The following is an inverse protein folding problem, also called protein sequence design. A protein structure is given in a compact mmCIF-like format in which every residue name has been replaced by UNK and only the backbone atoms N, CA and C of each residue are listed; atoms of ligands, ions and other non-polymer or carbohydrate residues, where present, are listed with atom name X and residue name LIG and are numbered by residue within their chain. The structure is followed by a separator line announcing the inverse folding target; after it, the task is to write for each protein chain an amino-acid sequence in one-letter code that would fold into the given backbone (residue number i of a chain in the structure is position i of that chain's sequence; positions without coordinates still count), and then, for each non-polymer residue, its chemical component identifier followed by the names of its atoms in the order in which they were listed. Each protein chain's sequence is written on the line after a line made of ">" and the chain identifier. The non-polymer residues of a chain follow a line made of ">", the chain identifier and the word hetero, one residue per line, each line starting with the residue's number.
data_IF_597304174736
#
_entry.id   IF_597304174736
#
_cell.length_a   1.000
_cell.length_b   1.000
_cell.length_c   1.000
_cell.angle_alpha   90.00
_cell.angle_beta   90.00
_cell.angle_gamma   90.00
#
_symmetry.space_group_name_H-M   'P 1'
#
loop_
_entity.id
_entity.type
_entity.pdbx_description
1 polymer ?
#
# COMPACT_ATOMS: atom_id res chain seq x y z
N UNK A 1 3.25 13.59 11.11
CA UNK A 1 3.18 12.78 9.98
C UNK A 1 5.31 12.34 9.89
N UNK A 2 5.53 11.43 8.41
CA UNK A 2 7.22 10.83 8.70
C UNK A 2 7.14 11.19 7.11
N UNK A 3 8.92 11.39 6.74
CA UNK A 3 9.63 11.08 6.16
C UNK A 3 10.16 9.66 5.35
N UNK A 4 8.91 9.91 3.63
CA UNK A 4 9.43 8.64 3.23
C UNK A 4 10.93 8.44 2.93
N UNK A 5 11.45 8.92 3.07
CA UNK A 5 13.16 9.32 2.96
C UNK A 5 14.19 8.97 3.91
N UNK A 6 13.63 9.45 4.80
CA UNK A 6 14.30 9.05 6.44
C UNK A 6 13.89 7.60 7.45
N UNK A 7 14.40 6.79 8.15
CA UNK A 7 14.13 5.93 8.62
C UNK A 7 14.44 6.63 10.08
N UNK A 8 13.90 6.19 11.21
CA UNK A 8 11.88 5.68 10.92
C UNK A 8 11.24 7.25 10.87
N UNK A 9 10.39 6.32 9.82
CA UNK A 9 9.37 7.33 9.35
C UNK A 9 8.66 8.22 10.29
N UNK A 10 7.92 7.41 11.48
CA UNK A 10 7.40 8.27 12.60
C UNK A 10 8.09 7.70 13.55
N UNK A 11 8.36 8.71 14.37
CA UNK A 11 8.20 8.40 15.97
C UNK A 11 7.25 8.83 17.02
N UNK A 12 6.49 8.11 17.78
CA UNK A 12 4.86 9.20 18.50
C UNK A 12 4.15 7.63 18.56
N UNK A 13 3.00 8.22 19.40
CA UNK A 13 2.11 7.17 19.79
C UNK A 13 1.27 6.85 18.62
N UNK A 14 0.84 6.02 18.16
CA UNK A 14 0.39 5.30 16.99
C UNK A 14 -1.15 5.21 17.61
N UNK A 15 -1.29 4.43 18.58
CA UNK A 15 -2.36 3.77 19.42
C UNK A 15 -3.07 4.72 20.15
N UNK A 16 -2.62 5.88 20.61
CA UNK A 16 -2.84 7.09 21.80
C UNK A 16 -3.19 6.38 22.83
N UNK A 17 -2.51 5.12 23.26
CA UNK A 17 -2.27 4.68 24.45
C UNK A 17 -1.12 5.09 25.19
N UNK A 18 -0.46 6.49 24.91
CA UNK A 18 0.68 6.67 26.26
C UNK A 18 2.04 5.93 25.70
N UNK A 19 2.01 5.36 25.01
CA UNK A 19 3.34 4.42 24.74
C UNK A 19 3.46 5.32 22.63
N UNK A 20 5.23 5.37 22.84
CA UNK A 20 5.77 5.61 21.73
C UNK A 20 6.03 4.64 20.54
N UNK A 21 5.87 4.23 19.35
CA UNK A 21 6.25 3.37 18.41
C UNK A 21 7.17 3.85 17.28
N UNK A 22 7.79 3.01 16.73
CA UNK A 22 8.35 3.79 15.66
C UNK A 22 7.67 2.75 14.22
N UNK A 23 7.01 3.71 13.31
CA UNK A 23 7.00 3.49 11.81
C UNK A 23 8.78 3.31 10.77
N UNK A 24 8.56 2.34 10.52
CA UNK A 24 10.02 1.93 9.17
C UNK A 24 9.36 1.39 8.72
N UNK A 25 9.69 1.84 7.35
CA UNK A 25 9.24 1.46 6.06
C UNK A 25 10.81 0.62 5.79
N UNK A 26 10.83 -1.16 5.13
CA UNK A 26 12.49 -1.95 4.39
C UNK A 26 11.73 -2.61 3.43
N UNK A 27 11.86 -2.22 1.92
CA UNK A 27 11.43 -2.70 1.42
C UNK A 27 9.89 -1.95 0.70
N UNK A 28 8.85 -2.96 0.82
CA UNK A 28 7.95 -2.89 0.77
C UNK A 28 6.62 -3.08 1.79
N UNK A 29 7.79 -3.59 3.00
CA UNK A 29 6.95 -3.62 4.00
C UNK A 29 6.93 -2.64 4.89
N UNK A 30 6.14 -2.20 6.12
CA UNK A 30 5.68 -1.45 7.20
C UNK A 30 5.69 -2.16 7.81
N UNK A 31 6.64 -1.63 9.22
CA UNK A 31 6.60 -2.51 10.42
C UNK A 31 6.40 -1.36 11.48
N UNK A 32 5.95 -1.91 12.19
CA UNK A 32 6.10 -1.25 13.54
C UNK A 32 6.07 -2.08 14.93
N UNK A 33 7.41 -1.05 15.62
CA UNK A 33 8.02 -1.79 16.65
C UNK A 33 7.86 -0.83 17.96
N UNK A 34 7.97 -1.52 19.05
CA UNK A 34 7.61 -0.81 19.73
C UNK A 34 9.30 -0.95 21.04
N UNK A 35 9.83 0.26 21.18
CA UNK A 35 10.75 0.80 21.93
C UNK A 35 10.96 0.10 23.33
N UNK A 36 9.96 0.27 23.91
CA UNK A 36 9.78 -0.37 25.42
C UNK A 36 9.84 -2.20 25.39
N UNK A 37 8.66 -2.32 24.28
CA UNK A 37 8.87 -4.11 24.68
C UNK A 37 9.90 -4.67 23.41
N UNK A 38 10.97 -3.86 23.04
CA UNK A 38 11.87 -4.21 22.38
C UNK A 38 11.87 -5.26 20.97
N UNK A 39 10.54 -5.50 20.40
CA UNK A 39 10.25 -6.32 19.23
C UNK A 39 9.52 -5.12 18.46
N UNK A 40 9.17 -6.02 17.14
CA UNK A 40 8.29 -5.33 16.34
C UNK A 40 6.92 -6.19 16.62
N UNK A 41 6.13 -5.24 16.76
CA UNK A 41 4.48 -5.53 17.10
C UNK A 41 3.49 -5.32 16.33
N UNK A 42 3.97 -4.97 14.69
CA UNK A 42 2.64 -5.33 13.47
C UNK A 42 3.92 -5.20 12.22
N UNK A 43 3.38 -6.03 11.63
CA UNK A 43 4.51 -6.10 10.15
C UNK A 43 3.71 -6.46 9.02
N UNK A 44 3.41 -5.67 7.87
CA UNK A 44 2.65 -6.09 7.05
C UNK A 44 3.84 -5.00 5.38
N UNK A 45 3.13 -6.15 4.31
CA UNK A 45 3.49 -5.55 2.83
C UNK A 45 2.41 -4.77 2.89
N UNK A 46 2.76 -3.13 2.23
CA UNK A 46 2.11 -2.62 2.07
C UNK A 46 1.98 -2.15 0.63
N UNK A 47 3.13 -2.32 -0.08
CA UNK A 47 2.97 -2.09 -1.60
C UNK A 47 3.04 -3.40 -2.31
N UNK A 48 2.48 -3.39 -3.15
CA UNK A 48 3.18 -4.68 -4.91
C UNK A 48 3.51 -3.84 -5.76
N UNK A 49 4.56 -4.14 -6.14
CA UNK A 49 5.30 -3.53 -7.34
C UNK A 49 5.84 -4.54 -8.52
N UNK A 50 5.12 -5.03 -9.03
CA UNK A 50 5.43 -6.36 -10.00
C UNK A 50 5.13 -6.22 -11.15
N UNK A 51 5.68 -4.75 -11.30
CA UNK A 51 6.35 -4.37 -12.79
C UNK A 51 7.06 -3.49 -13.28
N UNK A 52 7.24 -4.07 -14.47
CA UNK A 52 8.97 -3.17 -15.64
C UNK A 52 8.24 -2.03 -16.18
N UNK A 53 8.51 -1.01 -16.10
CA UNK A 53 8.69 -0.08 -16.63
C UNK A 53 8.10 0.09 -18.30
N UNK A 54 7.72 1.00 -19.03
CA UNK A 54 7.85 0.82 -20.19
C UNK A 54 8.76 0.40 -21.14
N UNK A 55 9.96 1.68 -20.55
CA UNK A 55 11.48 1.42 -21.42
C UNK A 55 12.37 -0.18 -20.95
N UNK A 56 11.74 -0.82 -19.78
CA UNK A 56 11.99 -2.42 -19.73
C UNK A 56 11.29 -3.00 -19.96
N UNK A 57 9.79 -3.15 -20.07
CA UNK A 57 9.28 -3.76 -20.65
C UNK A 57 9.19 -4.28 -21.83
N UNK A 58 10.08 -2.96 -23.01
CA UNK A 58 10.34 -2.94 -24.21
C UNK A 58 11.54 -3.76 -24.24
N UNK A 59 12.38 -3.31 -23.90
CA UNK A 59 13.70 -3.89 -23.40
C UNK A 59 13.50 -5.74 -23.50
N UNK A 60 12.78 -6.01 -22.32
CA UNK A 60 12.16 -7.41 -22.48
C UNK A 60 11.50 -7.98 -23.87
N UNK A 61 10.90 -7.26 -24.20
CA UNK A 61 10.22 -8.29 -25.53
C UNK A 61 11.38 -7.96 -26.99
N UNK A 62 12.01 -6.81 -26.80
CA UNK A 62 13.33 -6.43 -27.86
C UNK A 62 14.14 -7.85 -27.76
N UNK A 63 14.50 -8.61 -26.43
CA UNK A 63 15.54 -9.95 -26.29
C UNK A 63 14.48 -11.18 -26.51
N UNK A 64 13.67 -10.84 -25.64
CA UNK A 64 12.20 -12.31 -25.71
C UNK A 64 11.28 -11.78 -26.66
N UNK A 65 11.02 -11.54 -27.62
CA UNK A 65 10.08 -11.34 -28.80
C UNK A 65 8.82 -12.05 -28.00
N UNK A 66 7.53 -11.13 -28.03
CA UNK A 66 6.33 -12.53 -27.47
C UNK A 66 5.74 -13.17 -28.61
N UNK A 67 5.77 -14.10 -28.15
CA UNK A 67 5.32 -15.64 -29.24
C UNK A 67 3.34 -15.37 -29.05
N UNK A 68 2.74 -14.36 -28.25
CA UNK A 68 1.51 -14.15 -28.04
C UNK A 68 1.32 -13.43 -29.40
N UNK A 69 -0.11 -13.38 -29.63
CA UNK A 69 -1.04 -11.94 -30.23
C UNK A 69 -1.02 -10.84 -29.69
N UNK A 70 -0.97 -9.17 -30.01
CA UNK A 70 -1.00 -8.09 -29.01
C UNK A 70 -2.32 -8.07 -27.60
N UNK A 71 -3.27 -9.08 -28.38
CA UNK A 71 -4.74 -9.13 -27.25
C UNK A 71 -4.18 -9.61 -25.87
N UNK A 72 -3.21 -10.30 -26.12
CA UNK A 72 -2.37 -11.39 -24.88
C UNK A 72 -1.49 -10.16 -24.07
N UNK A 73 -0.68 -9.24 -24.98
CA UNK A 73 0.48 -8.79 -24.58
C UNK A 73 -0.15 -7.66 -23.60
N UNK A 74 0.20 -8.00 -21.99
CA UNK A 74 0.13 -6.74 -21.59
C UNK A 74 1.13 -5.06 -21.89
N UNK A 75 0.72 -3.76 -21.40
CA UNK A 75 1.11 -3.17 -21.84
C UNK A 75 2.84 -3.10 -20.59
N UNK A 76 2.59 -2.91 -19.29
CA UNK A 76 3.61 -3.74 -18.27
C UNK A 76 3.98 -5.17 -18.25
N UNK A 77 5.20 -5.41 -17.92
CA UNK A 77 5.40 -6.95 -17.79
C UNK A 77 5.44 -7.04 -16.73
N UNK A 78 5.21 -8.41 -15.81
CA UNK A 78 5.58 -8.44 -14.70
C UNK A 78 7.27 -9.03 -14.49
N UNK A 79 8.04 -7.97 -12.98
CA UNK A 79 8.67 -7.61 -13.14
C UNK A 79 9.45 -9.13 -12.07
N UNK A 80 9.15 -10.05 -11.50
CA UNK A 80 9.07 -10.87 -10.68
C UNK A 80 8.95 -12.36 -11.64
N UNK A 81 8.47 -11.90 -13.15
CA UNK A 81 8.73 -12.81 -14.09
C UNK A 81 10.10 -14.10 -14.37
N UNK A 82 10.10 -15.14 -13.89
CA UNK A 82 11.03 -15.60 -14.18
C UNK A 82 11.11 -16.79 -15.35
N UNK A 83 10.13 -16.95 -16.11
CA UNK A 83 10.34 -17.43 -17.33
C UNK A 83 10.00 -16.38 -18.42
N UNK A 84 11.20 -16.06 -18.74
CA UNK A 84 11.15 -14.66 -19.77
C UNK A 84 10.80 -14.83 -20.78
N UNK A 85 10.11 -16.10 -21.35
CA UNK A 85 9.36 -16.04 -22.20
C UNK A 85 7.87 -15.98 -21.88
N UNK A 86 7.60 -15.98 -21.05
CA UNK A 86 5.74 -15.98 -20.81
C UNK A 86 5.35 -14.22 -20.63
N UNK A 87 4.63 -14.02 -21.66
CA UNK A 87 3.76 -12.54 -21.29
C UNK A 87 2.92 -12.37 -20.27
N UNK A 88 3.49 -12.32 -18.99
CA UNK A 88 2.57 -12.33 -17.54
C UNK A 88 1.93 -10.79 -17.22
N UNK A 89 1.25 -10.05 -17.43
CA UNK A 89 0.72 -8.54 -16.86
C UNK A 89 1.42 -8.58 -15.60
N UNK A 90 1.89 -7.11 -14.99
CA UNK A 90 2.36 -6.76 -14.22
C UNK A 90 1.38 -6.46 -12.92
N UNK A 91 1.52 -6.55 -11.99
CA UNK A 91 0.84 -6.05 -10.66
C UNK A 91 1.39 -4.85 -10.25
N UNK A 92 0.18 -3.84 -9.91
CA UNK A 92 0.58 -2.84 -8.67
C UNK A 92 -0.51 -2.90 -7.37
N UNK A 93 -0.22 -2.80 -6.26
CA UNK A 93 -0.70 -2.96 -5.16
C UNK A 93 -0.34 -1.61 -4.34
N UNK A 94 -1.59 -1.28 -3.68
CA UNK A 94 -1.28 0.07 -2.70
C UNK A 94 -2.21 -0.60 -1.20
N UNK A 95 -1.46 -0.21 -0.11
CA UNK A 95 -2.03 -0.16 1.04
C UNK A 95 -2.21 0.94 2.22
N UNK A 96 -3.30 0.91 2.68
CA UNK A 96 -3.98 1.89 3.83
C UNK A 96 -4.59 1.36 4.77
N UNK A 97 -3.73 1.93 6.18
CA UNK A 97 -3.79 1.44 7.16
C UNK A 97 -4.67 2.68 8.04
N UNK A 98 -5.67 1.80 9.01
CA UNK A 98 -6.44 3.27 9.95
C UNK A 98 -6.38 2.57 11.30
N UNK A 99 -5.41 3.37 12.40
CA UNK A 99 -5.30 2.98 13.70
C UNK A 99 -6.26 3.44 14.58
N UNK A 100 -7.02 2.77 15.47
CA UNK A 100 -8.38 3.67 16.35
C UNK A 100 -8.91 2.34 17.41
N UNK A 101 -10.09 2.21 17.58
CA UNK A 101 -10.74 1.27 18.71
C UNK A 101 -12.36 1.36 17.78
N UNK A 102 -12.37 0.46 16.64
CA UNK A 102 -13.58 0.56 16.11
C UNK A 102 -14.55 -0.33 16.36
N UNK A 103 -13.90 -1.34 17.04
CA UNK A 103 -15.32 -2.44 17.87
C UNK A 103 -15.27 -1.65 18.87
N UNK A 104 -14.98 -0.70 20.07
CA UNK A 104 -15.28 -0.30 21.48
C UNK A 104 -15.17 -1.29 22.32
N UNK A 105 -13.85 -2.07 22.44
CA UNK A 105 -13.58 -2.70 23.35
C UNK A 105 -12.10 -2.24 24.24
N UNK A 106 -11.77 -1.31 23.75
CA UNK A 106 -10.82 -0.50 24.52
C UNK A 106 -9.34 -0.97 23.93
N UNK A 107 -8.95 -1.47 23.18
CA UNK A 107 -7.64 -2.39 22.40
C UNK A 107 -7.61 -1.29 21.15
N UNK A 108 -6.71 -1.38 20.86
CA UNK A 108 -6.26 -0.64 19.62
C UNK A 108 -6.28 -2.37 18.15
N UNK A 109 -7.46 -1.21 17.37
CA UNK A 109 -7.27 -1.96 15.98
C UNK A 109 -6.58 -1.32 14.94
N UNK A 110 -6.39 -1.88 13.61
CA UNK A 110 -5.41 -1.72 13.03
C UNK A 110 -6.65 -2.31 11.70
N UNK A 111 -6.84 -1.72 10.89
CA UNK A 111 -8.00 -1.78 9.70
C UNK A 111 -7.05 -1.50 8.66
N UNK A 112 -7.13 -2.66 7.65
CA UNK A 112 -5.69 -2.31 6.70
C UNK A 112 -6.74 -2.47 5.52
N UNK A 113 -6.83 -1.35 4.42
CA UNK A 113 -7.26 -1.28 3.22
C UNK A 113 -6.36 -1.45 1.98
N UNK A 114 -6.19 -2.77 1.20
CA UNK A 114 -5.98 -3.03 0.04
C UNK A 114 -6.55 -2.78 -0.99
N UNK A 115 -5.58 -1.81 -2.18
CA UNK A 115 -6.26 -2.54 -3.81
C UNK A 115 -5.10 -3.08 -4.15
N UNK A 116 -5.42 -3.85 -5.04
CA UNK A 116 -4.79 -4.45 -6.11
C UNK A 116 -5.16 -4.04 -7.99
N UNK A 117 -4.21 -4.04 -8.37
CA UNK A 117 -4.40 -3.28 -9.73
C UNK A 117 -3.15 -4.64 -10.72
N UNK A 118 -3.65 -4.71 -11.92
CA UNK A 118 -3.07 -5.58 -13.00
C UNK A 118 -2.95 -4.64 -14.23
N UNK A 119 -1.91 -4.99 -14.85
CA UNK A 119 -1.79 -4.20 -16.23
C UNK A 119 -2.60 -4.47 -17.17
N UNK A 120 -2.57 -3.54 -17.79
CA UNK A 120 -3.93 -3.99 -18.93
C UNK A 120 -3.42 -4.58 -20.25
N UNK A 121 -3.83 -5.13 -21.42
CA UNK A 121 -3.04 -5.68 -22.08
C UNK A 121 -3.02 -4.37 -23.56
N UNK A 122 -2.23 -4.84 -24.61
CA UNK A 122 -2.51 -3.57 -25.82
C UNK A 122 -2.71 -3.10 -26.39
N UNK A 123 -4.42 -3.60 -26.41
CA UNK A 123 -5.41 -3.39 -27.21
C UNK A 123 -6.81 -2.48 -26.40
N UNK A 124 -6.20 -2.94 -24.62
CA UNK A 124 -6.72 -2.07 -24.01
C UNK A 124 -6.08 -0.41 -23.83
N UNK A 125 -6.84 0.98 -23.42
CA UNK A 125 -5.91 2.18 -22.83
C UNK A 125 -4.77 1.75 -22.16
N UNK A 126 -3.71 2.58 -22.13
CA UNK A 126 -2.75 1.97 -21.55
C UNK A 126 -2.72 2.37 -19.69
N UNK A 127 -2.45 1.66 -19.07
CA UNK A 127 -2.44 2.04 -17.86
C UNK A 127 -2.42 0.34 -17.12
N UNK A 128 -3.25 0.29 -15.81
CA UNK A 128 -3.65 -0.49 -14.78
C UNK A 128 -5.10 -0.81 -14.56
N UNK A 129 -5.60 -1.63 -14.77
CA UNK A 129 -7.13 -2.10 -13.77
C UNK A 129 -7.42 -2.32 -12.49
N UNK A 130 -8.19 -2.07 -11.87
CA UNK A 130 -8.55 -2.60 -10.88
C UNK A 130 -9.22 -4.02 -10.49
N UNK A 131 -8.46 -4.72 -9.79
CA UNK A 131 -8.89 -5.86 -9.85
C UNK A 131 -9.77 -6.28 -8.82
N UNK A 132 -8.83 -6.42 -7.42
CA UNK A 132 -10.25 -6.22 -6.29
C UNK A 132 -9.42 -4.70 -5.19
N UNK A 133 -10.40 -4.37 -4.31
CA UNK A 133 -10.10 -4.12 -2.90
C UNK A 133 -9.93 -5.27 -1.82
N UNK A 134 -9.75 -5.17 -0.66
CA UNK A 134 -9.33 -5.94 0.57
C UNK A 134 -8.93 -5.33 1.79
N UNK A 135 -9.97 -5.80 2.81
CA UNK A 135 -9.83 -5.12 4.37
C UNK A 135 -9.04 -6.36 5.18
N UNK A 136 -8.58 -6.02 5.48
CA UNK A 136 -8.05 -6.61 6.76
C UNK A 136 -8.39 -5.79 8.63
N UNK A 137 -8.83 -6.58 9.50
CA UNK A 137 -8.72 -6.33 10.85
C UNK A 137 -7.60 -7.06 11.33
N UNK A 138 -6.79 -6.09 12.31
CA UNK A 138 -5.88 -6.78 13.31
C UNK A 138 -6.47 -5.53 14.74
N UNK A 139 -5.99 -6.35 16.12
CA UNK A 139 -5.77 -6.23 17.01
C UNK A 139 -4.97 -6.28 17.66
N UNK A 140 -4.58 -4.93 18.44
CA UNK A 140 -3.52 -5.14 20.01
C UNK A 140 -3.96 -6.23 21.05
N UNK A 141 -3.09 -7.38 21.00
CA UNK A 141 -3.35 -8.34 22.05
C UNK A 141 -2.58 -7.72 23.11
N UNK A 142 -2.58 -8.70 24.55
CA UNK A 142 -2.66 -8.70 25.84
C UNK A 142 -1.12 -8.59 25.88
N UNK A 143 -0.01 -8.84 24.79
CA UNK A 143 1.51 -9.36 24.69
C UNK A 143 1.76 -8.01 23.83
N UNK A 144 1.17 -6.89 23.65
CA UNK A 144 1.47 -6.12 22.89
C UNK A 144 1.88 -6.13 21.71
N UNK A 145 1.19 -7.57 20.96
CA UNK A 145 1.43 -7.46 19.29
C UNK A 145 0.10 -7.39 18.61
N UNK A 146 0.16 -7.07 17.46
CA UNK A 146 -0.92 -6.93 16.97
C UNK A 146 -1.24 -7.98 15.88
N UNK A 147 -2.54 -8.93 15.71
CA UNK A 147 -2.56 -9.84 15.73
C UNK A 147 -4.10 -9.96 14.79
N UNK A 148 -4.04 -10.67 13.29
CA UNK A 148 -5.39 -10.98 12.43
C UNK A 148 -6.43 -11.33 12.80
N UNK A 149 -7.72 -10.42 12.95
CA UNK A 149 -9.33 -11.38 13.61
C UNK A 149 -9.27 -11.72 12.59
N UNK A 150 -10.58 -12.31 12.99
CA UNK A 150 -11.95 -12.97 11.65
C UNK A 150 -12.91 -11.96 11.86
N UNK A 151 -12.74 -11.63 10.84
CA UNK A 151 -13.72 -9.90 10.91
C UNK A 151 -14.37 -10.07 9.28
N UNK A 152 -15.47 -10.13 9.50
CA UNK A 152 -16.23 -9.90 7.84
C UNK A 152 -16.04 -8.64 7.24
N UNK A 153 -15.81 -8.53 6.13
CA UNK A 153 -15.75 -7.21 5.13
C UNK A 153 -16.93 -6.34 5.10
N UNK A 154 -17.87 -6.96 5.35
CA UNK A 154 -19.31 -5.98 5.95
C UNK A 154 -19.32 -5.13 7.29
N UNK A 155 -18.51 -5.88 8.16
CA UNK A 155 -18.36 -5.60 9.32
C UNK A 155 -17.28 -3.74 9.41
N UNK A 156 -15.79 -4.53 8.55
CA UNK A 156 -14.88 -3.42 8.42
C UNK A 156 -15.50 -2.22 7.85
N UNK A 157 -16.37 -2.65 7.05
CA UNK A 157 -17.18 -1.30 6.20
C UNK A 157 -17.83 -0.39 7.15
N UNK A 158 -18.72 -0.73 7.34
CA UNK A 158 -19.44 -0.09 8.64
C UNK A 158 -18.50 0.59 9.26
N UNK A 159 -17.30 -0.19 9.98
CA UNK A 159 -16.50 0.86 11.14
C UNK A 159 -16.12 2.28 10.02
N UNK A 160 -15.49 2.08 8.68
CA UNK A 160 -14.81 3.20 7.95
C UNK A 160 -15.84 3.51 8.08
N UNK A 161 -17.28 3.23 7.58
CA UNK A 161 -18.47 4.42 7.00
C UNK A 161 -18.75 5.09 8.33
N UNK A 162 -19.14 4.76 9.92
CA UNK A 162 -18.93 5.09 10.91
C UNK A 162 -18.09 6.16 11.39
N UNK A 163 -16.80 5.95 11.05
CA UNK A 163 -15.68 7.12 11.27
C UNK A 163 -15.54 7.96 10.33
N UNK A 164 -16.12 8.15 8.63
CA UNK A 164 -16.19 8.98 7.96
C UNK A 164 -14.89 8.60 7.11
N UNK A 165 -13.89 7.46 6.92
CA UNK A 165 -12.81 6.63 6.74
C UNK A 165 -13.20 6.21 5.19
N UNK A 166 -12.48 7.28 4.35
CA UNK A 166 -12.37 6.76 2.96
C UNK A 166 -11.02 6.48 2.60
N UNK A 167 -11.20 5.97 1.23
CA UNK A 167 -9.25 5.59 0.66
C UNK A 167 -8.98 7.32 0.70
N UNK A 168 -9.77 8.23 0.68
CA UNK A 168 -8.98 9.91 -0.13
C UNK A 168 -8.56 10.54 1.24
N UNK A 169 -9.21 9.99 2.13
CA UNK A 169 -9.23 10.81 3.53
C UNK A 169 -7.61 10.69 4.04
N UNK A 170 -6.94 11.64 4.54
CA UNK A 170 -5.90 11.58 5.38
C UNK A 170 -4.19 11.29 4.62
N UNK A 171 -4.21 11.68 3.19
CA UNK A 171 -3.07 11.90 2.53
C UNK A 171 -2.54 13.21 2.50
N UNK A 172 -1.24 13.49 2.88
CA UNK A 172 -1.14 14.60 3.02
C UNK A 172 -0.70 14.92 1.35
N UNK A 173 -1.22 16.25 1.43
CA UNK A 173 -0.80 17.12 -0.39
C UNK A 173 0.34 17.86 -0.26
N UNK A 174 0.88 18.27 1.36
CA UNK A 174 2.47 19.14 1.27
C UNK A 174 2.91 17.95 2.50
N UNK A 175 4.58 18.35 2.24
CA UNK A 175 5.42 17.57 2.58
C UNK A 175 5.85 18.50 3.92
N UNK A 176 5.96 17.44 5.29
CA UNK A 176 6.04 17.93 5.99
C UNK A 176 7.53 17.77 7.04
N UNK A 177 8.63 17.29 5.71
CA UNK A 177 10.11 17.04 5.54
C UNK A 177 10.81 18.70 5.92
N UNK A 178 11.78 18.20 7.09
CA UNK A 178 12.48 18.97 7.05
C UNK A 178 13.45 19.71 5.52
N UNK A 179 13.66 20.73 5.49
CA UNK A 179 13.52 21.56 4.22
C UNK A 179 12.85 21.44 2.76
N UNK A 180 12.09 20.89 3.09
CA UNK A 180 10.87 20.96 2.33
C UNK A 180 9.49 21.03 2.67
N UNK A 181 9.13 21.56 3.68
CA UNK A 181 8.23 22.19 4.52
C UNK A 181 7.17 22.93 3.85
N UNK A 182 6.06 22.02 3.55
CA UNK A 182 5.15 22.51 2.70
C UNK A 182 5.07 23.18 1.23
N UNK A 183 6.11 22.50 0.68
CA UNK A 183 6.34 22.24 -0.71
C UNK A 183 5.25 20.85 -1.23
N UNK A 184 4.92 21.46 -2.27
CA UNK A 184 3.81 20.06 -2.50
C UNK A 184 4.33 18.65 -3.11
N UNK A 185 3.34 17.55 -2.26
CA UNK A 185 3.84 16.27 -2.79
C UNK A 185 3.71 15.76 -4.03
N UNK A 186 4.30 15.39 -5.02
CA UNK A 186 3.89 15.01 -6.51
C UNK A 186 2.72 13.85 -6.63
N UNK A 187 3.36 12.97 -5.54
CA UNK A 187 2.26 11.86 -5.62
C UNK A 187 0.74 12.02 -5.48
N UNK A 188 0.73 13.32 -4.82
CA UNK A 188 -0.57 13.80 -4.53
C UNK A 188 -1.46 14.68 -5.52
N UNK A 189 -0.68 14.81 -6.90
CA UNK A 189 -1.30 15.99 -8.21
C UNK A 189 -1.03 15.20 -9.23
N UNK A 190 -0.32 13.59 -9.44
CA UNK A 190 0.15 13.27 -10.35
C UNK A 190 -0.57 11.88 -10.21
N UNK A 191 -1.61 11.84 -11.08
CA UNK A 191 -1.94 10.17 -11.37
C UNK A 191 -1.36 9.27 -11.85
N UNK A 192 -0.13 9.33 -12.43
CA UNK A 192 0.70 8.10 -12.43
C UNK A 192 1.75 7.54 -11.53
N UNK A 193 1.68 8.98 -10.99
CA UNK A 193 3.11 8.21 -9.60
C UNK A 193 2.14 8.16 -8.02
N UNK A 194 0.87 7.70 -8.11
CA UNK A 194 0.16 7.13 -7.05
C UNK A 194 -1.00 6.04 -7.79
N UNK A 195 -1.88 5.75 -6.57
CA UNK A 195 -3.59 5.02 -7.03
C UNK A 195 -4.13 6.00 -7.22
N UNK A 196 -4.96 6.29 -8.63
CA UNK A 196 -5.93 6.83 -9.26
C UNK A 196 -7.32 6.71 -8.32
N UNK A 197 -7.36 6.35 -7.17
CA UNK A 197 -8.67 6.55 -6.50
C UNK A 197 -8.06 7.63 -5.41
N UNK A 198 -6.73 7.94 -5.24
CA UNK A 198 -6.52 8.93 -4.76
C UNK A 198 -6.75 10.86 -4.87
N UNK A 199 -7.12 10.74 -5.87
CA UNK A 199 -7.13 11.96 -6.65
C UNK A 199 -8.37 12.10 -7.43
N UNK A 200 -9.05 11.22 -6.80
CA UNK A 200 -10.86 10.99 -7.32
C UNK A 200 -11.37 11.88 -6.23
#
# INVERSE_FOLDING_TARGET
>A
MGCLKNTPLRYGDIEDDGTNELVIFVGNELLVFSPDAKKVIFSLNVRVDDWMTEEETKAHFEYYPPGLDNAYIPHYQSAANMDFSSELPGYRGYGKLYVGDYDKNGNADIIVWRKLYISRMRTEEKGFKKVRDSLYHFEKTSTGECKQQITTDVVIENWLRDNELTWQKGFPSFSECEGEEGQLIPEMHDPLLNDPDVLK
#
